data_IF_689210773965
#
_entry.id   IF_689210773965
#
_cell.length_a   1.000
_cell.length_b   1.000
_cell.length_c   1.000
_cell.angle_alpha   90.00
_cell.angle_beta   90.00
_cell.angle_gamma   90.00
#
_symmetry.space_group_name_H-M   'P 1'
#
loop_
_entity.id
_entity.type
_entity.pdbx_description
1 polymer ?
#
# COMPACT_ATOMS: atom_id res chain seq x y z
N UNK A 1 -66.04 -38.97 6.72
CA UNK A 1 -66.96 -37.92 7.62
C UNK A 1 -65.91 -36.71 8.51
N UNK A 2 -66.46 -35.65 8.13
CA UNK A 2 -65.91 -34.66 8.64
C UNK A 2 -64.67 -34.40 9.90
N UNK A 3 -64.18 -33.34 9.09
CA UNK A 3 -64.38 -32.04 9.85
C UNK A 3 -64.12 -31.20 11.03
N UNK A 4 -62.72 -30.12 11.27
CA UNK A 4 -62.75 -28.83 11.93
C UNK A 4 -61.72 -29.48 13.58
N UNK A 5 -60.71 -28.26 13.26
CA UNK A 5 -60.29 -27.03 13.99
C UNK A 5 -61.06 -26.58 15.43
N UNK A 6 -60.24 -26.36 16.17
CA UNK A 6 -59.57 -25.52 16.66
C UNK A 6 -58.22 -24.79 17.46
N UNK A 7 -57.57 -24.19 17.17
CA UNK A 7 -56.56 -23.43 18.02
C UNK A 7 -57.13 -22.60 18.19
N UNK A 8 -56.77 -21.85 19.46
CA UNK A 8 -55.45 -20.91 18.98
C UNK A 8 -54.57 -20.76 20.97
N UNK A 9 -53.66 -19.70 21.29
CA UNK A 9 -53.47 -18.97 21.71
C UNK A 9 -52.36 -19.97 23.12
N UNK A 10 -51.24 -19.66 23.27
CA UNK A 10 -50.00 -18.61 24.32
C UNK A 10 -48.79 -19.13 24.16
N UNK A 11 -47.88 -19.12 22.63
CA UNK A 11 -46.97 -18.96 22.57
C UNK A 11 -46.19 -18.45 21.60
N UNK A 12 -46.96 -17.32 21.19
CA UNK A 12 -46.40 -16.21 20.16
C UNK A 12 -45.88 -15.22 21.07
N UNK A 13 -45.23 -15.21 21.97
CA UNK A 13 -44.93 -13.80 22.38
C UNK A 13 -43.54 -13.76 23.03
N UNK A 14 -42.82 -14.33 22.45
CA UNK A 14 -41.26 -14.51 22.26
C UNK A 14 -40.10 -14.15 21.32
N UNK A 15 -41.03 -14.16 20.32
CA UNK A 15 -40.07 -14.21 18.80
C UNK A 15 -40.34 -12.79 18.06
N UNK A 16 -41.03 -12.10 18.43
CA UNK A 16 -41.81 -10.08 17.99
C UNK A 16 -41.13 -9.33 18.68
N UNK A 17 -40.22 -8.87 19.57
CA UNK A 17 -39.75 -7.86 19.75
C UNK A 17 -37.75 -7.65 19.57
N UNK A 18 -37.25 -8.17 18.58
CA UNK A 18 -36.26 -7.73 18.33
C UNK A 18 -36.02 -8.05 16.76
N UNK A 19 -36.95 -7.16 16.37
CA UNK A 19 -37.17 -6.44 14.81
C UNK A 19 -36.76 -4.75 15.02
N UNK A 20 -35.76 -4.60 14.93
CA UNK A 20 -35.21 -3.29 14.61
C UNK A 20 -34.17 -3.76 13.44
N UNK A 21 -35.04 -3.56 12.54
CA UNK A 21 -33.83 -3.31 11.02
C UNK A 21 -32.93 -2.17 11.03
N UNK A 22 -31.50 -2.82 11.28
CA UNK A 22 -30.73 -1.93 10.78
C UNK A 22 -29.27 -2.51 10.08
N UNK A 23 -29.27 -3.00 9.01
CA UNK A 23 -28.27 -3.62 8.26
C UNK A 23 -27.07 -3.97 8.84
N UNK A 24 -27.55 -5.09 9.77
CA UNK A 24 -25.99 -5.54 10.66
C UNK A 24 -24.66 -6.38 9.47
N UNK A 25 -23.72 -5.05 9.52
CA UNK A 25 -22.28 -5.69 8.84
C UNK A 25 -22.43 -7.22 8.23
N UNK A 26 -22.16 -6.39 6.65
CA UNK A 26 -22.08 -7.53 5.76
C UNK A 26 -20.70 -7.20 6.02
N UNK A 27 -20.27 -8.31 6.30
CA UNK A 27 -18.73 -8.52 7.31
C UNK A 27 -17.68 -8.17 6.05
N UNK A 28 -16.77 -6.95 6.46
CA UNK A 28 -15.71 -6.74 5.98
C UNK A 28 -14.36 -7.99 5.37
N UNK A 29 -14.90 -8.88 6.31
CA UNK A 29 -13.51 -9.91 6.95
C UNK A 29 -13.96 -11.02 5.55
N UNK A 30 -14.75 -10.94 4.87
CA UNK A 30 -14.66 -12.02 3.66
C UNK A 30 -14.00 -11.75 2.30
N UNK A 31 -13.44 -10.72 2.62
CA UNK A 31 -12.51 -10.62 1.28
C UNK A 31 -11.23 -10.74 1.07
N UNK A 32 -10.50 -10.90 2.68
CA UNK A 32 -9.06 -11.27 2.90
C UNK A 32 -8.63 -12.26 3.13
N UNK A 33 -9.56 -13.84 3.19
CA UNK A 33 -8.92 -15.24 3.26
C UNK A 33 -8.81 -15.66 1.64
N UNK A 34 -8.16 -15.00 0.50
CA UNK A 34 -7.97 -15.70 -0.77
C UNK A 34 -6.35 -15.73 -0.10
N UNK A 35 -5.51 -17.04 -0.67
CA UNK A 35 -4.39 -17.93 -0.78
C UNK A 35 -3.52 -17.03 -1.35
N UNK A 36 -3.98 -16.30 -2.04
CA UNK A 36 -3.66 -15.56 -3.43
C UNK A 36 -3.47 -14.22 -3.56
N UNK A 37 -4.45 -13.24 -2.09
CA UNK A 37 -3.87 -12.06 -1.87
C UNK A 37 -2.39 -12.07 -1.17
N UNK A 38 -2.41 -13.30 0.11
CA UNK A 38 -1.26 -13.81 1.28
C UNK A 38 -0.21 -13.94 0.34
N UNK A 39 -0.14 -14.73 -1.00
CA UNK A 39 1.27 -14.79 -1.45
C UNK A 39 1.59 -14.23 -2.36
N UNK A 40 0.66 -12.59 -3.01
CA UNK A 40 0.85 -11.52 -3.27
C UNK A 40 1.75 -10.23 -2.51
N UNK A 41 1.06 -10.56 -1.13
CA UNK A 41 1.67 -9.67 -0.34
C UNK A 41 2.92 -10.50 0.35
N UNK A 42 3.32 -11.80 0.23
CA UNK A 42 4.41 -12.51 0.31
C UNK A 42 5.58 -11.71 -0.72
N UNK A 43 5.39 -11.89 -2.25
CA UNK A 43 6.15 -11.10 -2.76
C UNK A 43 6.39 -9.79 -2.95
N UNK A 44 5.96 -8.97 -2.33
CA UNK A 44 5.63 -7.67 -1.96
C UNK A 44 6.79 -6.98 -0.88
N UNK A 45 7.45 -8.24 -0.54
CA UNK A 45 8.71 -8.06 0.84
C UNK A 45 9.50 -8.69 -0.44
N UNK A 46 9.51 -8.77 -1.21
CA UNK A 46 10.95 -9.30 -2.03
C UNK A 46 11.57 -7.74 -3.41
N UNK A 47 10.77 -6.38 -3.16
CA UNK A 47 11.58 -5.71 -3.82
C UNK A 47 12.57 -5.17 -2.64
N UNK A 48 14.01 -5.25 -3.67
CA UNK A 48 15.32 -5.10 -2.85
C UNK A 48 15.47 -3.66 -2.64
N UNK A 49 15.16 -3.35 -1.27
CA UNK A 49 15.35 -2.51 -0.68
C UNK A 49 16.95 -1.69 -0.39
N UNK A 50 17.32 -0.36 -0.30
CA UNK A 50 18.17 0.41 -0.71
C UNK A 50 19.32 0.20 0.36
N UNK A 51 18.33 -0.31 2.46
CA UNK A 51 18.87 -0.84 2.96
C UNK A 51 19.27 -2.09 3.02
N UNK A 52 18.97 -2.78 2.67
CA UNK A 52 19.35 -4.38 2.49
C UNK A 52 20.78 -4.17 1.61
N UNK A 53 20.88 -3.32 0.14
CA UNK A 53 21.97 -3.45 -0.51
C UNK A 53 23.08 -3.14 0.05
N UNK A 54 22.83 -2.00 1.27
CA UNK A 54 23.84 -1.12 2.39
C UNK A 54 24.35 -2.36 3.25
N UNK A 55 23.55 -3.15 3.31
CA UNK A 55 24.06 -3.99 4.57
C UNK A 55 24.79 -5.49 3.87
N UNK A 56 24.49 -5.49 2.65
CA UNK A 56 25.62 -6.49 2.09
C UNK A 56 26.70 -5.72 1.74
N UNK A 57 27.32 -4.48 1.40
CA UNK A 57 28.05 -4.03 0.94
C UNK A 57 29.27 -4.05 1.54
N UNK A 58 30.35 -5.09 1.36
CA UNK A 58 31.65 -5.21 1.93
C UNK A 58 32.50 -3.85 2.02
N UNK A 59 32.41 -2.77 3.64
CA UNK A 59 33.30 -1.72 3.44
C UNK A 59 34.81 -2.00 3.76
N UNK A 60 35.75 -2.06 2.98
CA UNK A 60 36.95 -1.68 3.25
C UNK A 60 37.44 -0.45 3.88
N UNK A 61 37.21 0.32 3.56
CA UNK A 61 37.35 1.88 4.02
C UNK A 61 36.39 2.48 5.26
N UNK A 62 37.26 3.18 6.56
CA UNK A 62 35.64 4.10 7.18
C UNK A 62 35.39 4.92 6.33
N UNK A 63 36.14 5.76 5.84
CA UNK A 63 34.67 6.68 4.22
C UNK A 63 33.51 6.05 4.21
N UNK A 64 34.01 4.63 3.45
CA UNK A 64 32.43 3.91 2.69
C UNK A 64 31.85 3.55 3.86
N UNK A 65 32.16 3.70 5.10
CA UNK A 65 30.99 3.49 6.01
C UNK A 65 30.16 4.77 6.46
N UNK A 66 30.85 5.52 6.55
CA UNK A 66 30.21 7.20 6.66
C UNK A 66 29.56 7.71 5.86
N UNK A 67 29.87 6.96 4.45
CA UNK A 67 28.62 7.34 3.37
C UNK A 67 27.54 6.22 3.43
N UNK A 68 27.88 4.78 3.66
CA UNK A 68 26.83 4.31 4.31
C UNK A 68 25.24 4.84 5.23
N UNK A 69 26.19 5.02 6.14
CA UNK A 69 25.38 5.62 6.87
C UNK A 69 24.67 6.56 6.99
N UNK A 70 25.32 7.57 6.01
CA UNK A 70 24.58 8.93 5.35
C UNK A 70 23.64 8.41 4.65
N UNK A 71 23.69 7.62 3.89
CA UNK A 71 22.98 7.00 2.35
C UNK A 71 21.28 6.37 3.31
N UNK A 72 21.82 5.89 4.39
CA UNK A 72 20.60 5.03 5.55
C UNK A 72 19.86 6.26 5.77
N UNK A 73 20.39 7.10 7.06
CA UNK A 73 19.56 8.25 7.23
C UNK A 73 18.85 9.32 6.58
N UNK A 74 19.73 9.05 4.75
CA UNK A 74 18.92 9.74 3.88
C UNK A 74 17.18 9.11 3.38
N UNK A 75 17.47 7.87 2.90
CA UNK A 75 16.56 6.90 2.92
C UNK A 75 15.60 6.66 3.84
N UNK A 76 16.09 6.57 5.17
CA UNK A 76 14.81 6.65 6.56
C UNK A 76 14.45 7.86 6.46
N UNK A 77 14.53 9.04 6.17
CA UNK A 77 13.68 10.15 6.01
C UNK A 77 12.97 10.87 4.75
N UNK A 78 13.86 9.55 3.74
CA UNK A 78 12.59 9.54 2.80
C UNK A 78 11.59 8.47 2.76
N UNK A 79 11.41 7.90 3.70
CA UNK A 79 10.32 6.59 3.76
C UNK A 79 8.67 7.10 4.59
N UNK A 80 9.13 8.44 5.54
CA UNK A 80 8.09 9.29 5.70
C UNK A 80 7.33 10.16 4.81
N UNK A 81 5.82 10.05 5.07
CA UNK A 81 4.69 10.42 3.92
C UNK A 81 5.46 12.04 3.64
N UNK A 82 5.34 12.21 2.76
CA UNK A 82 5.75 13.61 2.09
C UNK A 82 6.15 14.06 0.73
N UNK A 83 5.42 13.27 -0.11
CA UNK A 83 5.11 13.67 -1.58
C UNK A 83 6.59 13.60 -1.80
N UNK A 84 7.11 15.21 -3.10
CA UNK A 84 8.02 15.21 -3.46
C UNK A 84 9.22 15.27 -3.23
N UNK A 85 9.07 15.62 -1.45
CA UNK A 85 10.42 16.26 -0.25
C UNK A 85 10.97 14.51 -0.26
N UNK A 86 9.91 13.78 0.18
CA UNK A 86 10.78 11.83 0.47
C UNK A 86 11.08 11.36 -0.90
N UNK A 87 10.26 11.62 -2.22
CA UNK A 87 11.37 11.14 -3.05
C UNK A 87 12.76 11.67 -3.38
N UNK A 88 13.11 12.83 -3.85
CA UNK A 88 14.10 13.88 -3.66
C UNK A 88 15.18 13.41 -2.49
N UNK A 89 14.83 12.94 -1.51
CA UNK A 89 15.59 11.85 -0.38
C UNK A 89 16.09 10.91 -0.39
N UNK A 90 15.00 10.03 -1.11
CA UNK A 90 15.59 8.93 -1.60
C UNK A 90 16.56 8.48 -2.80
N UNK A 91 16.42 9.59 -3.59
CA UNK A 91 16.83 10.05 -4.49
C UNK A 91 18.35 9.90 -4.53
N UNK A 92 18.56 11.38 -3.58
CA UNK A 92 19.24 11.75 -2.92
C UNK A 92 20.61 10.45 -2.21
N UNK A 93 20.14 9.70 -1.47
CA UNK A 93 20.40 8.45 -0.91
C UNK A 93 20.77 7.48 -1.57
N UNK A 94 20.17 7.43 -2.67
CA UNK A 94 20.66 6.05 -3.64
C UNK A 94 21.72 6.99 -4.49
N UNK A 95 21.82 8.16 -4.57
CA UNK A 95 23.17 8.91 -5.55
C UNK A 95 24.48 8.52 -4.61
N UNK A 96 24.21 9.07 -2.89
CA UNK A 96 25.58 8.91 -1.89
C UNK A 96 25.84 8.04 -2.01
N UNK A 97 25.00 6.52 -1.86
CA UNK A 97 25.76 5.67 -1.88
C UNK A 97 26.13 4.90 -3.12
N UNK A 98 25.91 5.24 -3.94
CA UNK A 98 25.81 4.87 -5.61
C UNK A 98 27.63 4.22 -5.91
N UNK A 99 28.56 4.92 -5.64
CA UNK A 99 29.79 4.86 -5.42
C UNK A 99 30.11 3.56 -5.03
N UNK A 100 30.35 3.46 -3.85
CA UNK A 100 29.99 2.12 -2.64
C UNK A 100 30.07 1.11 -2.90
N UNK A 101 28.36 1.13 -3.19
CA UNK A 101 27.41 0.16 -3.88
C UNK A 101 27.89 -0.63 -5.22
N UNK A 102 28.60 0.28 -6.32
CA UNK A 102 28.64 -0.39 -7.24
C UNK A 102 30.36 -1.33 -7.24
N UNK A 103 31.38 -0.42 -6.65
CA UNK A 103 32.62 -1.29 -6.48
C UNK A 103 32.43 -2.39 -5.12
N UNK A 104 31.53 -2.51 -4.10
CA UNK A 104 31.57 -3.25 -3.29
C UNK A 104 30.76 -4.45 -3.61
N UNK A 105 29.65 -4.44 -4.53
CA UNK A 105 28.37 -5.17 -4.80
C UNK A 105 28.97 -6.53 -6.01
N UNK A 106 29.23 -7.61 -5.67
CA UNK A 106 29.43 -8.58 -6.83
C UNK A 106 27.81 -8.21 -7.91
N UNK A 107 28.92 -8.65 -8.96
CA UNK A 107 27.96 -8.72 -10.47
C UNK A 107 26.62 -9.41 -9.94
N UNK A 108 26.78 -10.34 -9.27
CA UNK A 108 25.53 -11.04 -9.21
C UNK A 108 24.25 -10.73 -8.57
N UNK A 109 24.40 -9.38 -7.67
CA UNK A 109 23.52 -9.35 -7.08
C UNK A 109 22.61 -8.07 -7.70
N UNK A 110 23.48 -7.20 -8.64
CA UNK A 110 22.51 -6.42 -9.42
C UNK A 110 21.84 -7.19 -10.48
N UNK A 111 22.32 -8.68 -11.06
CA UNK A 111 20.99 -9.62 -11.70
C UNK A 111 20.26 -10.06 -10.73
N UNK A 112 20.37 -10.15 -9.38
CA UNK A 112 18.90 -10.28 -8.43
C UNK A 112 18.24 -9.24 -8.15
N UNK A 113 18.46 -7.51 -7.99
CA UNK A 113 18.26 -6.95 -8.02
C UNK A 113 17.19 -6.56 -9.62
N UNK A 114 17.78 -6.32 -10.45
CA UNK A 114 16.78 -6.55 -11.61
C UNK A 114 16.22 -7.22 -11.80
N UNK A 115 15.78 -8.96 -11.67
CA UNK A 115 15.19 -10.10 -11.49
C UNK A 115 13.95 -9.67 -10.39
N UNK A 116 14.22 -9.10 -9.44
CA UNK A 116 13.17 -8.98 -8.66
C UNK A 116 12.35 -7.47 -8.91
N UNK A 117 12.93 -6.59 -9.40
CA UNK A 117 12.42 -5.33 -9.83
C UNK A 117 11.49 -5.81 -11.03
N UNK A 118 11.63 -6.80 -11.86
CA UNK A 118 10.84 -7.21 -12.64
C UNK A 118 9.75 -8.36 -12.09
N UNK A 119 10.42 -8.81 -11.68
CA UNK A 119 9.14 -9.65 -10.75
C UNK A 119 7.95 -9.17 -10.36
N UNK A 120 8.20 -8.11 -10.02
CA UNK A 120 7.15 -7.46 -8.81
C UNK A 120 6.84 -6.15 -9.93
N UNK A 121 7.36 -5.69 -10.62
CA UNK A 121 6.54 -4.95 -11.75
C UNK A 121 5.27 -5.89 -12.66
N UNK A 122 5.69 -7.20 -13.09
CA UNK A 122 4.90 -8.12 -13.46
C UNK A 122 3.92 -8.38 -12.65
N UNK A 123 4.01 -8.27 -11.20
CA UNK A 123 2.76 -8.95 -10.46
C UNK A 123 2.09 -7.78 -9.84
N UNK A 124 2.97 -6.39 -9.87
CA UNK A 124 1.74 -5.13 -9.61
C UNK A 124 0.75 -5.17 -10.92
N UNK A 125 1.67 -5.10 -12.29
CA UNK A 125 0.58 -4.92 -13.69
C UNK A 125 -0.47 -6.04 -13.33
N UNK A 126 -0.81 -7.36 -13.40
CA UNK A 126 -1.33 -8.39 -13.00
C UNK A 126 -2.61 -8.06 -12.15
N UNK A 127 -1.99 -7.23 -11.17
CA UNK A 127 -3.29 -7.10 -10.22
C UNK A 127 -4.03 -5.86 -10.50
N UNK A 128 -3.51 -4.96 -11.42
CA UNK A 128 -4.44 -3.53 -12.03
C UNK A 128 -5.11 -3.77 -13.14
N UNK A 129 -5.05 -5.24 -13.68
CA UNK A 129 -5.80 -5.67 -14.67
C UNK A 129 -7.05 -5.80 -14.41
N UNK A 130 -7.22 -5.60 -13.05
CA UNK A 130 -8.84 -5.96 -13.05
C UNK A 130 -9.31 -4.66 -11.91
N UNK A 131 -8.27 -3.66 -11.24
CA UNK A 131 -8.78 -2.45 -10.56
C UNK A 131 -7.69 -1.60 -11.16
N UNK A 132 -8.74 -0.24 -11.70
CA UNK A 132 -8.21 1.04 -11.96
C UNK A 132 -7.73 1.83 -10.57
N UNK A 133 -6.25 1.79 -10.65
CA UNK A 133 -5.61 2.91 -9.46
C UNK A 133 -4.51 3.51 -10.20
N UNK A 134 -5.45 4.40 -10.83
CA UNK A 134 -3.96 5.79 -11.61
C UNK A 134 -2.65 6.26 -10.86
N UNK A 135 -2.63 6.32 -9.53
CA UNK A 135 -1.76 6.74 -8.55
C UNK A 135 -0.65 5.53 -8.96
N UNK A 136 -0.98 4.00 -8.77
CA UNK A 136 0.24 3.15 -9.02
C UNK A 136 0.19 2.94 -10.35
N UNK A 137 -0.55 3.20 -11.22
CA UNK A 137 -0.32 3.01 -12.88
C UNK A 137 0.73 3.97 -12.97
N UNK A 138 0.64 5.29 -12.76
CA UNK A 138 1.67 6.33 -12.77
C UNK A 138 3.09 6.05 -12.26
N UNK A 139 3.13 5.00 -10.95
CA UNK A 139 3.83 4.66 -10.41
C UNK A 139 4.98 3.57 -11.04
N UNK A 140 4.47 2.28 -11.41
CA UNK A 140 4.81 1.64 -12.48
C UNK A 140 5.36 2.05 -14.03
N UNK A 141 4.54 3.04 -14.18
CA UNK A 141 4.72 4.02 -15.58
C UNK A 141 6.45 4.12 -15.50
N UNK A 142 6.61 5.21 -14.63
CA UNK A 142 7.88 5.41 -14.18
C UNK A 142 8.85 4.37 -13.62
N UNK A 143 8.32 3.62 -13.32
CA UNK A 143 9.46 2.66 -12.65
C UNK A 143 10.38 2.31 -14.52
N UNK A 144 9.19 1.54 -15.15
CA UNK A 144 9.54 1.12 -16.65
C UNK A 144 10.60 1.99 -17.57
N UNK A 145 10.39 3.60 -17.15
CA UNK A 145 11.12 4.34 -18.10
C UNK A 145 12.23 4.39 -17.06
N UNK A 146 12.13 4.37 -15.61
CA UNK A 146 13.61 4.02 -14.61
C UNK A 146 14.68 2.71 -15.53
N UNK A 147 13.73 1.36 -15.82
CA UNK A 147 14.61 0.25 -16.36
C UNK A 147 14.56 0.48 -17.70
N UNK A 148 14.03 1.05 -18.31
CA UNK A 148 14.91 1.76 -20.08
C UNK A 148 15.87 2.55 -20.27
N UNK A 149 15.86 3.33 -19.29
CA UNK A 149 16.95 4.90 -18.89
C UNK A 149 18.30 3.51 -18.60
N UNK A 150 18.06 2.56 -17.66
CA UNK A 150 19.41 1.16 -17.29
C UNK A 150 19.33 0.94 -18.63
N UNK A 151 18.66 0.54 -19.11
CA UNK A 151 19.04 -0.70 -20.46
C UNK A 151 19.87 0.11 -21.46
N UNK A 152 19.31 1.48 -21.39
CA UNK A 152 20.50 2.08 -22.55
C UNK A 152 21.31 3.30 -22.02
N UNK A 153 21.95 2.85 -20.56
CA UNK A 153 22.55 3.58 -19.84
C UNK A 153 24.43 3.10 -20.53
N UNK A 154 25.28 4.09 -20.32
CA UNK A 154 26.36 3.97 -21.54
C UNK A 154 27.26 3.64 -20.22
N UNK A 155 27.55 3.83 -18.87
CA UNK A 155 27.98 3.34 -17.85
C UNK A 155 27.43 2.19 -17.01
N UNK A 156 28.15 1.48 -16.27
CA UNK A 156 28.04 0.51 -15.60
C UNK A 156 26.96 1.03 -14.01
N UNK A 157 27.77 2.20 -13.67
CA UNK A 157 27.10 3.23 -12.51
C UNK A 157 25.85 4.06 -13.06
N UNK A 158 25.25 4.09 -14.24
CA UNK A 158 24.27 5.18 -14.39
C UNK A 158 23.23 3.64 -14.68
N UNK A 159 23.44 2.57 -15.40
CA UNK A 159 22.81 1.65 -15.58
C UNK A 159 22.22 1.18 -13.47
N UNK A 160 23.13 1.15 -12.67
CA UNK A 160 22.84 0.84 -11.56
C UNK A 160 22.20 1.63 -10.50
N UNK A 161 22.46 3.14 -10.78
CA UNK A 161 21.80 4.16 -10.65
C UNK A 161 20.14 4.07 -11.00
N UNK A 162 19.89 3.68 -11.84
CA UNK A 162 18.63 3.92 -12.66
C UNK A 162 17.75 2.83 -12.05
N UNK A 163 18.38 1.21 -11.98
CA UNK A 163 17.54 0.13 -11.07
C UNK A 163 17.39 0.48 -9.63
N UNK A 164 18.19 0.97 -9.46
CA UNK A 164 17.89 1.45 -8.37
C UNK A 164 16.74 2.61 -8.01
N UNK A 165 16.97 3.51 -8.82
CA UNK A 165 15.15 4.09 -8.94
C UNK A 165 13.77 3.86 -9.65
N UNK A 166 14.06 2.77 -10.04
CA UNK A 166 13.30 2.19 -10.22
C UNK A 166 12.50 1.23 -9.16
N UNK A 167 13.48 0.14 -8.67
CA UNK A 167 13.23 -0.01 -7.27
C UNK A 167 12.52 0.87 -6.21
N UNK A 168 12.83 2.07 -5.93
CA UNK A 168 12.69 2.91 -5.10
C UNK A 168 11.38 3.31 -5.71
N UNK A 169 10.64 3.45 -7.43
CA UNK A 169 9.71 3.92 -7.28
C UNK A 169 9.03 2.98 -7.33
N UNK A 170 8.95 1.51 -7.02
CA UNK A 170 8.19 0.20 -7.03
C UNK A 170 7.65 0.10 -5.87
N UNK A 171 8.78 0.51 -4.51
CA UNK A 171 8.30 0.29 -3.43
C UNK A 171 7.11 1.19 -2.60
N UNK A 172 6.40 2.73 -3.56
CA UNK A 172 5.32 2.57 -3.21
C UNK A 172 4.46 2.28 -4.42
N UNK A 173 4.49 1.25 -4.76
CA UNK A 173 3.00 0.72 -5.02
C UNK A 173 3.32 -0.83 -3.88
N UNK A 174 3.89 -0.86 -3.26
CA UNK A 174 3.28 -1.86 -2.04
C UNK A 174 2.57 -1.82 -1.17
N UNK A 175 1.83 -3.07 -0.35
CA UNK A 175 0.57 -2.76 0.17
C UNK A 175 0.99 -1.72 1.57
N UNK A 176 2.15 -1.94 2.17
CA UNK A 176 2.56 -0.82 3.21
C UNK A 176 2.18 0.66 2.90
N UNK A 177 2.34 0.86 1.76
CA UNK A 177 2.23 2.32 0.93
C UNK A 177 1.40 2.35 0.53
N UNK A 178 0.84 1.62 -0.23
CA UNK A 178 -0.84 1.72 -0.75
C UNK A 178 -1.36 1.91 0.79
N UNK A 179 -1.48 1.61 1.46
CA UNK A 179 -2.44 1.82 2.85
C UNK A 179 -2.72 2.92 3.55
N UNK A 180 -0.97 2.82 3.53
CA UNK A 180 -1.11 4.40 4.39
C UNK A 180 -1.63 5.35 3.15
N UNK A 181 -1.31 5.92 2.12
CA UNK A 181 -2.00 6.73 1.22
C UNK A 181 -3.22 6.78 0.95
N UNK A 182 -3.75 5.62 0.93
CA UNK A 182 -5.56 5.17 0.84
C UNK A 182 -5.80 5.83 2.83
N UNK A 183 -5.47 5.31 3.66
CA UNK A 183 -5.77 5.87 4.87
C UNK A 183 -6.02 7.71 4.74
N UNK A 184 -4.54 7.85 4.06
CA UNK A 184 -4.57 9.82 4.29
C UNK A 184 -6.07 9.85 3.25
N UNK A 185 -6.14 9.60 2.01
CA UNK A 185 -7.16 10.04 0.92
C UNK A 185 -8.64 9.77 1.98
N UNK A 186 -9.10 8.63 2.44
CA UNK A 186 -10.23 8.72 3.03
C UNK A 186 -10.13 9.65 4.06
N UNK A 187 -9.38 9.85 5.27
CA UNK A 187 -9.18 11.47 6.05
C UNK A 187 -9.83 12.84 5.11
N UNK A 188 -8.89 12.42 3.88
CA UNK A 188 -9.09 13.92 3.06
C UNK A 188 -10.61 14.08 2.55
N UNK A 189 -11.13 13.00 1.94
CA UNK A 189 -12.73 12.25 1.89
C UNK A 189 -13.42 13.11 2.37
N UNK A 190 -13.39 12.45 3.46
CA UNK A 190 -14.15 12.19 4.94
C UNK A 190 -13.95 14.19 5.26
N UNK A 191 -12.81 14.80 5.36
CA UNK A 191 -13.10 16.43 5.82
C UNK A 191 -13.58 16.64 4.29
N UNK A 192 -13.51 16.97 3.65
CA UNK A 192 -14.41 17.04 2.14
C UNK A 192 -16.04 17.24 2.71
N UNK A 193 -16.22 15.93 2.81
CA UNK A 193 -17.92 15.29 2.77
C UNK A 193 -17.71 16.32 3.78
N UNK A 194 -17.76 16.17 4.87
CA UNK A 194 -18.46 16.85 6.34
C UNK A 194 -18.18 18.91 6.18
N UNK A 195 -17.46 19.26 5.81
CA UNK A 195 -17.60 20.55 5.06
C UNK A 195 -19.21 20.63 4.33
N UNK A 196 -19.05 19.51 3.15
CA UNK A 196 -20.36 19.70 2.30
C UNK A 196 -21.87 19.18 3.19
N UNK A 197 -21.44 18.30 4.09
CA UNK A 197 -22.30 17.71 5.19
C UNK A 197 -23.37 18.76 5.87
N UNK A 198 -22.77 19.95 5.68
CA UNK A 198 -23.72 21.00 6.95
C UNK A 198 -24.95 21.11 6.23
N UNK A 199 -25.41 21.51 5.01
CA UNK A 199 -26.58 21.26 4.04
C UNK A 199 -27.48 19.97 4.29
N UNK A 200 -26.99 18.79 4.45
CA UNK A 200 -27.71 17.77 4.10
C UNK A 200 -28.05 16.61 5.36
N UNK A 201 -29.16 15.96 5.48
CA UNK A 201 -28.78 14.90 6.81
C UNK A 201 -28.36 13.31 6.62
N UNK A 202 -27.22 13.80 6.12
CA UNK A 202 -26.38 12.63 6.47
C UNK A 202 -25.42 11.76 7.11
N UNK A 203 -25.81 12.49 8.48
CA UNK A 203 -25.19 12.00 9.36
C UNK A 203 -24.40 10.69 9.35
N UNK A 204 -25.51 9.40 9.95
CA UNK A 204 -24.89 8.12 9.50
C UNK A 204 -23.71 7.60 8.62
N UNK A 205 -24.05 7.96 8.27
CA UNK A 205 -22.70 7.39 6.94
C UNK A 205 -21.42 8.00 7.07
N UNK A 206 -21.36 9.57 7.40
CA UNK A 206 -20.22 10.24 7.99
C UNK A 206 -19.90 9.74 9.16
N UNK A 207 -20.60 9.30 10.07
CA UNK A 207 -19.86 8.58 11.79
C UNK A 207 -19.47 7.42 11.16
N UNK A 208 -20.14 6.33 9.97
CA UNK A 208 -19.28 5.07 10.05
C UNK A 208 -18.22 5.21 8.82
N UNK A 209 -18.20 6.13 7.93
CA UNK A 209 -16.71 6.27 7.53
C UNK A 209 -15.49 6.83 8.24
N UNK A 210 -16.00 7.73 9.37
CA UNK A 210 -15.00 8.10 10.33
C UNK A 210 -14.20 7.01 10.93
N UNK A 211 -15.33 6.28 11.48
CA UNK A 211 -14.66 4.50 11.91
C UNK A 211 -13.82 4.06 11.25
N UNK A 212 -14.39 3.85 9.90
CA UNK A 212 -13.82 3.34 9.53
C UNK A 212 -12.24 3.55 8.73
N UNK A 213 -12.27 4.91 8.95
CA UNK A 213 -11.05 5.64 8.26
C UNK A 213 -10.05 5.26 10.04
N UNK A 214 -10.73 6.01 11.31
CA UNK A 214 -9.96 5.39 12.40
C UNK A 214 -9.40 4.06 12.32
N UNK A 215 -10.08 3.05 11.88
CA UNK A 215 -9.91 1.70 11.81
C UNK A 215 -8.75 1.47 11.11
N UNK A 216 -8.43 2.08 10.01
CA UNK A 216 -7.66 2.04 8.64
C UNK A 216 -6.42 2.60 9.08
N UNK A 217 -6.18 3.62 9.69
CA UNK A 217 -5.26 4.50 10.15
C UNK A 217 -4.47 2.87 11.41
N UNK A 218 -5.21 2.65 12.77
CA UNK A 218 -4.88 1.74 13.38
C UNK A 218 -4.13 0.09 12.46
N UNK A 219 -4.89 -0.10 11.50
CA UNK A 219 -4.26 -1.44 11.12
C UNK A 219 -3.27 -0.91 10.15
N UNK A 220 -2.82 -0.04 9.99
CA UNK A 220 -1.66 1.05 8.99
C UNK A 220 -0.45 0.53 10.35
N UNK A 221 -0.74 1.03 11.49
CA UNK A 221 0.04 0.70 12.77
C UNK A 221 0.96 -0.45 13.04
N UNK A 222 -0.52 -1.30 12.80
CA UNK A 222 -0.69 -2.91 13.34
C UNK A 222 0.40 -3.94 12.61
N UNK A 223 0.31 -3.27 11.40
CA UNK A 223 0.96 -4.01 9.78
C UNK A 223 -0.27 -4.50 9.07
N UNK A 224 -1.36 -4.26 9.31
CA UNK A 224 -2.58 -5.22 8.75
C UNK A 224 -3.08 -4.43 7.33
N UNK A 225 -2.07 -4.35 6.61
CA UNK A 225 -1.98 -3.68 5.55
C UNK A 225 -2.94 -3.66 4.40
N UNK A 226 -3.54 -4.78 4.07
CA UNK A 226 -4.77 -5.47 3.37
C UNK A 226 -6.13 -4.64 3.75
N UNK A 227 -6.29 -5.00 5.43
CA UNK A 227 -7.56 -4.63 6.20
C UNK A 227 -7.61 -3.21 5.91
N UNK A 228 -6.37 -2.81 5.85
CA UNK A 228 -6.01 -0.87 6.01
C UNK A 228 -6.47 -0.46 5.13
N UNK A 229 -6.47 -1.08 3.51
CA UNK A 229 -6.54 -0.73 1.87
C UNK A 229 -8.02 -0.70 2.02
N UNK A 230 -8.56 -1.82 2.40
CA UNK A 230 -9.96 -1.93 2.61
C UNK A 230 -11.25 -1.07 3.38
N UNK A 231 -10.56 -0.93 4.63
CA UNK A 231 -11.51 -0.11 5.52
C UNK A 231 -11.27 1.53 5.25
N UNK A 232 -10.31 1.84 4.30
CA UNK A 232 -9.99 2.72 3.63
C UNK A 232 -11.17 3.07 2.75
N UNK A 233 -10.81 2.01 1.65
CA UNK A 233 -11.42 2.00 0.15
C UNK A 233 -13.46 2.16 0.59
N UNK A 234 -13.69 1.46 1.53
CA UNK A 234 -15.24 1.50 2.30
C UNK A 234 -15.30 3.19 2.50
N UNK A 235 -14.76 3.82 3.58
CA UNK A 235 -14.88 4.85 4.14
C UNK A 235 -15.04 5.65 3.25
N UNK A 236 -14.20 5.59 1.43
CA UNK A 236 -14.07 6.98 0.81
C UNK A 236 -15.41 6.58 0.02
N UNK A 237 -15.66 5.73 -0.77
CA UNK A 237 -17.01 4.36 -0.87
C UNK A 237 -18.23 5.69 -0.04
N UNK A 238 -18.16 5.48 0.78
CA UNK A 238 -19.52 6.23 1.69
C UNK A 238 -19.73 7.22 1.55
N UNK A 239 -18.53 8.32 1.33
CA UNK A 239 -18.56 9.37 1.50
C UNK A 239 -18.58 10.73 -0.65
N UNK A 240 -18.06 9.33 -0.87
CA UNK A 240 -17.75 9.54 -2.35
C UNK A 240 -18.54 9.38 -3.57
N UNK A 241 -19.50 7.69 -3.38
CA UNK A 241 -20.12 6.87 -4.50
C UNK A 241 -21.64 7.39 -3.88
N UNK A 242 -21.64 8.88 -3.67
CA UNK A 242 -23.28 9.31 -3.56
C UNK A 242 -23.56 10.10 -4.83
#
# INVERSE_FOLDING_TARGET
MRHRFILPTTLAAALALTGACGDDVTDPDALLESAEAEAVMRSAEALPMLPELLDGAAVGEPRDQAILVRARELWAAGVAPGGSRSEARRRLAIAYALPVLVESLPPGEWIRVRQRTDDWLATAESMLRHLSMPAVERRLSQAREQLRSADVSATHQDRVYHLLLAGSTLVETTPRYVARVMAEEAEAAIRRAGALAVEVQDEPALERADRLKDWAARAVEEGEYLLAIQRAYYAIQLVEGR
#
